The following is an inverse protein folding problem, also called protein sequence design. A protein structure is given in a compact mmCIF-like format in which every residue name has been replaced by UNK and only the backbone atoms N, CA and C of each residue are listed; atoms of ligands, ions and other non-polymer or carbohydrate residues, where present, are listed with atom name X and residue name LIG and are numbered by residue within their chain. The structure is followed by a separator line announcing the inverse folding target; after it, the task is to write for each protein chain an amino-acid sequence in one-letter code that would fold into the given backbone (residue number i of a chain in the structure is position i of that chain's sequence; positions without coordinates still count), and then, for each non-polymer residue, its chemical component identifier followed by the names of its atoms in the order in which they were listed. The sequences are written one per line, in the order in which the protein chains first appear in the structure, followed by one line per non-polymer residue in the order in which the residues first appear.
data_IF_097785093251
#
_entry.id   IF_097785093251
#
_cell.length_a   1.000
_cell.length_b   1.000
_cell.length_c   1.000
_cell.angle_alpha   90.00
_cell.angle_beta   90.00
_cell.angle_gamma   90.00
#
_symmetry.space_group_name_H-M   'P 1'
#
loop_
_entity.id
_entity.type
_entity.pdbx_description
1 polymer ?
#
# COMPACT_ATOMS: atom_id res chain seq x y z
N UNK A 1 -28.80 52.36 -23.42
CA UNK A 1 -28.69 50.91 -24.97
C UNK A 1 -27.40 51.77 -24.82
N UNK A 2 -26.44 50.93 -23.78
CA UNK A 2 -25.87 49.35 -24.12
C UNK A 2 -24.56 49.45 -25.02
N UNK A 3 -23.29 48.84 -24.55
CA UNK A 3 -22.67 47.84 -23.65
C UNK A 3 -21.75 47.80 -22.93
N UNK A 4 -21.20 47.30 -22.18
CA UNK A 4 -20.12 47.05 -21.73
C UNK A 4 -19.32 45.38 -22.33
N UNK A 5 -18.61 45.86 -22.53
CA UNK A 5 -17.25 44.47 -23.70
C UNK A 5 -16.26 44.75 -23.19
N UNK A 6 -16.24 44.18 -21.66
CA UNK A 6 -15.08 43.75 -20.97
C UNK A 6 -14.79 42.44 -22.81
N UNK A 7 -13.25 42.25 -22.55
CA UNK A 7 -13.44 40.88 -22.59
C UNK A 7 -11.84 40.20 -21.50
N UNK A 8 -12.43 40.24 -20.63
CA UNK A 8 -11.03 39.72 -19.28
C UNK A 8 -10.32 38.52 -19.72
N UNK A 9 -8.96 38.88 -19.74
CA UNK A 9 -7.82 37.86 -19.47
C UNK A 9 -8.06 36.67 -20.84
N UNK A 10 -7.33 37.32 -21.65
CA UNK A 10 -6.63 35.96 -22.84
C UNK A 10 -6.08 35.36 -22.38
N UNK A 11 -6.47 34.12 -21.58
CA UNK A 11 -6.07 32.70 -20.87
C UNK A 11 -5.88 32.05 -22.25
N UNK A 12 -5.28 31.74 -23.05
CA UNK A 12 -4.79 30.70 -23.98
C UNK A 12 -5.18 29.64 -23.46
N UNK A 13 -6.32 29.17 -23.59
CA UNK A 13 -6.79 27.96 -23.55
C UNK A 13 -6.52 26.89 -24.89
N UNK A 14 -4.79 26.42 -25.21
CA UNK A 14 -4.37 26.03 -25.49
C UNK A 14 -2.92 25.01 -25.09
N UNK A 15 -3.53 24.37 -24.14
CA UNK A 15 -3.23 22.54 -24.23
C UNK A 15 -4.23 22.21 -23.14
N UNK A 16 -4.24 20.94 -23.34
CA UNK A 16 -4.33 20.12 -21.82
C UNK A 16 -3.29 20.06 -21.48
N UNK A 17 -3.05 21.03 -20.91
CA UNK A 17 -1.72 20.86 -19.54
C UNK A 17 -2.65 20.50 -18.62
N UNK A 18 -2.56 18.66 -18.92
CA UNK A 18 -2.55 17.70 -18.04
C UNK A 18 -1.65 18.40 -16.84
N UNK A 19 -1.55 18.24 -15.43
CA UNK A 19 -0.57 18.53 -14.68
C UNK A 19 -0.28 16.89 -15.00
N UNK A 20 0.74 16.25 -14.97
CA UNK A 20 1.20 14.52 -14.78
C UNK A 20 1.16 14.61 -13.31
N UNK A 21 0.02 14.42 -12.27
CA UNK A 21 0.51 14.05 -11.40
C UNK A 21 2.05 13.37 -11.31
N UNK A 22 3.05 14.09 -11.00
CA UNK A 22 4.08 13.62 -10.77
C UNK A 22 4.15 11.74 -10.01
N UNK A 23 3.25 10.71 -10.91
CA UNK A 23 3.65 9.55 -10.10
C UNK A 23 5.80 9.44 -10.41
N UNK A 24 6.14 10.51 -10.28
CA UNK A 24 7.91 10.80 -11.06
C UNK A 24 8.70 10.37 -10.02
N UNK A 25 8.16 10.27 -8.55
CA UNK A 25 8.73 9.53 -7.23
C UNK A 25 8.70 7.96 -7.23
N UNK A 26 8.86 7.25 -7.98
CA UNK A 26 8.83 5.62 -7.27
C UNK A 26 9.08 5.89 -6.00
N UNK A 27 7.82 5.16 -4.97
CA UNK A 27 8.63 5.08 -3.64
C UNK A 27 9.61 3.98 -3.49
N UNK A 28 10.03 4.30 -2.57
CA UNK A 28 11.45 3.36 -1.86
C UNK A 28 10.77 1.91 -1.95
N UNK A 29 9.68 1.68 -1.68
CA UNK A 29 8.59 0.41 -2.03
C UNK A 29 8.45 0.16 -3.44
N UNK A 30 8.46 0.69 -3.97
CA UNK A 30 8.30 0.37 -5.74
C UNK A 30 9.43 -0.13 -6.31
N UNK A 31 10.70 0.28 -6.03
CA UNK A 31 12.11 0.77 -6.09
C UNK A 31 13.05 -0.77 -5.74
N UNK A 32 12.14 -1.43 -4.54
CA UNK A 32 13.34 -2.08 -4.19
C UNK A 32 12.25 -3.77 -3.89
N UNK A 33 10.84 -3.48 -5.08
CA UNK A 33 9.86 -4.29 -4.70
C UNK A 33 10.59 -5.76 -5.91
N UNK A 34 10.41 -6.88 -5.18
CA UNK A 34 10.67 -7.80 -5.63
C UNK A 34 9.74 -9.07 -5.72
N UNK A 35 8.77 -9.53 -6.41
CA UNK A 35 8.07 -10.34 -6.80
C UNK A 35 8.62 -11.80 -6.71
N UNK A 36 9.58 -12.07 -7.18
CA UNK A 36 10.05 -13.45 -7.13
C UNK A 36 10.08 -13.82 -5.41
N UNK A 37 11.04 -12.87 -4.78
CA UNK A 37 11.45 -12.77 -3.35
C UNK A 37 10.29 -12.97 -2.51
N UNK A 38 9.53 -12.09 -2.68
CA UNK A 38 8.12 -12.18 -2.02
C UNK A 38 7.25 -13.08 -2.22
N UNK A 39 7.31 -13.70 -3.36
CA UNK A 39 6.66 -15.59 -3.43
C UNK A 39 7.27 -16.51 -2.89
N UNK A 40 8.43 -16.51 -2.48
CA UNK A 40 9.54 -17.27 -1.82
C UNK A 40 8.94 -17.18 -1.01
N UNK A 41 9.11 -16.09 -0.18
CA UNK A 41 8.56 -16.13 1.50
C UNK A 41 7.33 -15.99 2.08
N UNK A 42 6.01 -15.78 0.74
CA UNK A 42 5.02 -16.39 1.31
C UNK A 42 4.81 -17.85 1.32
N UNK A 43 5.56 -18.65 -0.01
CA UNK A 43 5.64 -19.61 0.21
C UNK A 43 5.91 -20.68 1.74
N UNK A 44 6.91 -20.29 1.81
CA UNK A 44 7.89 -19.89 3.29
C UNK A 44 6.83 -20.28 4.44
N UNK A 45 6.41 -19.09 4.39
CA UNK A 45 5.57 -18.40 5.42
C UNK A 45 4.22 -19.75 5.90
N UNK A 46 3.85 -19.63 4.35
CA UNK A 46 2.57 -20.74 4.61
C UNK A 46 2.47 -22.24 5.17
N UNK A 47 4.29 -23.15 4.58
CA UNK A 47 4.89 -23.91 5.20
C UNK A 47 5.13 -23.68 6.69
N UNK A 48 5.05 -22.96 7.52
CA UNK A 48 5.25 -22.87 8.98
C UNK A 48 4.32 -22.38 9.39
N UNK A 49 3.05 -22.09 9.22
CA UNK A 49 1.73 -21.44 9.58
C UNK A 49 1.73 -22.88 10.25
N UNK A 50 1.36 -23.78 9.93
CA UNK A 50 0.85 -25.04 11.33
C UNK A 50 1.58 -25.54 12.30
N UNK A 51 3.05 -24.85 11.84
CA UNK A 51 4.04 -25.60 13.40
C UNK A 51 3.98 -23.53 14.14
N UNK A 52 3.58 -23.42 13.93
CA UNK A 52 3.59 -21.97 14.54
C UNK A 52 2.26 -21.94 15.03
N UNK A 53 0.99 -22.49 14.75
CA UNK A 53 -0.27 -22.63 15.77
C UNK A 53 -0.33 -23.76 16.24
N UNK A 54 0.49 -24.74 16.21
CA UNK A 54 1.12 -26.13 16.67
C UNK A 54 1.66 -25.35 18.31
N UNK A 55 2.45 -24.43 18.33
CA UNK A 55 3.32 -23.90 19.03
C UNK A 55 2.46 -22.89 19.87
N UNK A 56 1.69 -22.38 19.17
CA UNK A 56 0.37 -21.40 20.06
C UNK A 56 -0.44 -21.87 21.01
N UNK A 57 -0.63 -23.34 20.51
CA UNK A 57 -1.55 -23.75 21.32
C UNK A 57 -0.82 -24.78 22.62
N UNK A 58 -0.11 -25.15 22.29
CA UNK A 58 0.86 -25.77 23.68
C UNK A 58 1.19 -24.44 25.08
N UNK A 59 1.49 -23.22 24.24
CA UNK A 59 1.69 -22.35 25.21
C UNK A 59 0.21 -21.73 25.90
N UNK A 60 -1.17 -21.32 25.00
CA UNK A 60 -2.03 -21.43 25.66
C UNK A 60 -2.48 -22.37 26.53
N UNK A 61 -2.02 -23.89 26.40
CA UNK A 61 -2.78 -24.51 27.12
C UNK A 61 -1.83 -24.61 28.62
N UNK A 62 -0.98 -24.46 28.32
CA UNK A 62 0.39 -24.39 29.32
C UNK A 62 0.13 -23.09 30.22
N UNK A 63 -0.37 -21.44 30.06
CA UNK A 63 -0.86 -21.03 30.22
C UNK A 63 -2.06 -21.21 31.32
N UNK A 64 -3.30 -21.81 30.72
CA UNK A 64 -4.50 -22.40 31.10
C UNK A 64 -4.07 -23.69 32.48
N UNK A 65 -3.39 -24.41 32.06
CA UNK A 65 -3.22 -25.02 33.37
C UNK A 65 -2.55 -24.71 34.07
N UNK A 66 -1.34 -23.36 34.55
CA UNK A 66 -1.04 -22.63 35.16
C UNK A 66 -1.89 -21.71 36.24
N UNK A 67 -2.95 -21.11 35.34
CA UNK A 67 -3.62 -20.36 36.21
C UNK A 67 -4.84 -21.38 36.96
N UNK A 68 -4.98 -22.48 36.86
CA UNK A 68 -5.96 -23.43 37.86
C UNK A 68 -4.88 -24.06 38.62
N UNK A 69 -4.11 -23.84 38.97
CA UNK A 69 -3.14 -23.92 39.84
C UNK A 69 -3.11 -22.90 41.07
#
# INVERSE_FOLDING_TARGET
QSTTQETPYKLTYGTDAMIPVEVRETSHRRQVFNSKQNAQEIAADLDLVDELREEAQIHEEACKLRASR
#
